data_IF_650113124083
#
_entry.id   IF_650113124083
#
_cell.length_a   1.000
_cell.length_b   1.000
_cell.length_c   1.000
_cell.angle_alpha   90.00
_cell.angle_beta   90.00
_cell.angle_gamma   90.00
#
_symmetry.space_group_name_H-M   'P 1'
#
loop_
_entity.id
_entity.type
_entity.pdbx_description
1 polymer ?
#
# COMPACT_ATOMS: atom_id res chain seq x y z
N UNK A 1 16.20 -28.55 -7.15
CA UNK A 1 15.31 -27.82 -6.35
C UNK A 1 15.16 -26.48 -7.38
N UNK A 2 14.24 -26.19 -8.56
CA UNK A 2 14.07 -25.20 -9.74
C UNK A 2 13.58 -24.04 -8.74
N UNK A 3 14.13 -22.79 -9.59
CA UNK A 3 13.97 -21.38 -9.36
C UNK A 3 13.64 -20.52 -10.18
N UNK A 4 12.21 -20.03 -9.31
CA UNK A 4 11.54 -19.24 -10.04
C UNK A 4 11.70 -17.74 -9.83
N UNK A 5 12.08 -16.71 -10.63
CA UNK A 5 13.21 -15.73 -10.63
C UNK A 5 12.31 -14.60 -11.59
N UNK A 6 11.33 -15.15 -12.08
CA UNK A 6 10.65 -13.81 -13.29
C UNK A 6 9.17 -13.52 -12.90
N UNK A 7 8.38 -12.87 -12.88
CA UNK A 7 7.22 -12.34 -13.34
C UNK A 7 7.40 -11.91 -14.97
N UNK A 8 5.98 -13.04 -15.83
CA UNK A 8 5.91 -12.32 -16.76
C UNK A 8 4.55 -11.18 -17.05
N UNK A 9 4.83 -10.13 -17.86
CA UNK A 9 4.55 -9.09 -18.06
C UNK A 9 3.54 -9.28 -19.39
N UNK A 10 3.93 -10.09 -19.88
CA UNK A 10 3.00 -10.64 -21.34
C UNK A 10 1.50 -11.85 -20.99
N UNK A 11 0.33 -11.54 -21.81
CA UNK A 11 -0.53 -12.46 -21.40
C UNK A 11 -0.23 -13.78 -22.54
N UNK A 12 -0.03 -15.36 -21.77
CA UNK A 12 0.24 -16.27 -21.59
C UNK A 12 -1.45 -16.90 -23.09
N UNK A 13 -1.23 -17.16 -23.93
CA UNK A 13 -2.07 -18.42 -24.62
C UNK A 13 -3.15 -18.99 -23.23
N UNK A 14 -4.45 -19.04 -23.03
CA UNK A 14 -4.97 -19.79 -22.79
C UNK A 14 -5.05 -21.51 -22.21
N UNK A 15 -4.09 -21.81 -23.36
CA UNK A 15 -3.94 -22.97 -22.99
C UNK A 15 -2.43 -23.55 -22.00
N UNK A 16 -1.71 -22.52 -22.27
CA UNK A 16 -0.90 -22.55 -21.62
C UNK A 16 -0.86 -22.34 -19.76
N UNK A 17 -1.95 -21.37 -19.15
CA UNK A 17 -2.59 -21.01 -18.44
C UNK A 17 -3.06 -22.09 -17.94
N UNK A 18 -3.84 -22.15 -18.66
CA UNK A 18 -4.35 -23.95 -17.68
C UNK A 18 -3.13 -25.02 -17.34
N UNK A 19 -2.24 -25.50 -18.27
CA UNK A 19 -1.54 -26.62 -18.28
C UNK A 19 -0.17 -26.10 -17.22
N UNK A 20 -0.33 -24.80 -17.01
CA UNK A 20 0.82 -24.49 -15.60
C UNK A 20 0.25 -25.13 -14.60
N UNK A 21 1.50 -25.13 -14.20
CA UNK A 21 1.39 -25.99 -12.16
C UNK A 21 0.68 -24.86 -11.22
N UNK A 22 -0.13 -24.55 -10.23
CA UNK A 22 -0.33 -23.91 -9.67
C UNK A 22 0.41 -23.53 -8.05
N UNK A 23 0.20 -22.32 -8.02
CA UNK A 23 1.23 -21.99 -6.65
C UNK A 23 0.21 -21.45 -5.46
N UNK A 24 -0.01 -21.85 -4.90
CA UNK A 24 -1.20 -21.27 -3.74
C UNK A 24 -0.40 -20.72 -2.39
N UNK A 25 -0.79 -19.47 -2.84
CA UNK A 25 0.06 -18.43 -1.47
C UNK A 25 -0.77 -17.78 -0.73
N UNK A 26 -0.72 -17.07 0.79
CA UNK A 26 -1.25 -16.30 1.22
C UNK A 26 -1.02 -14.81 0.88
N UNK A 27 -1.47 -14.18 1.13
CA UNK A 27 -0.67 -12.56 0.78
C UNK A 27 0.43 -12.35 1.50
N UNK A 28 1.04 -12.57 2.95
CA UNK A 28 2.03 -12.18 3.50
C UNK A 28 3.21 -12.86 2.62
N UNK A 29 2.73 -14.47 2.10
CA UNK A 29 3.78 -14.93 1.46
C UNK A 29 4.42 -14.78 0.09
N UNK A 30 3.24 -14.25 -0.39
CA UNK A 30 3.21 -13.45 -1.82
C UNK A 30 4.02 -11.98 -1.74
N UNK A 31 3.68 -11.44 -0.64
CA UNK A 31 4.64 -10.40 -0.70
C UNK A 31 6.26 -10.64 -0.80
N UNK A 32 6.51 -11.79 -0.23
CA UNK A 32 8.35 -12.55 0.24
C UNK A 32 8.96 -12.41 -1.22
N UNK A 33 10.39 -11.69 -1.25
CA UNK A 33 11.32 -11.75 -2.14
C UNK A 33 11.83 -13.19 -2.31
N UNK A 34 12.47 -13.89 -1.44
CA UNK A 34 12.53 -15.20 -1.38
C UNK A 34 12.25 -15.92 -0.22
N UNK A 35 11.30 -16.85 -0.85
CA UNK A 35 10.58 -18.12 -0.15
C UNK A 35 11.09 -19.47 -0.77
N UNK A 36 11.25 -20.59 -0.14
CA UNK A 36 11.20 -21.98 -0.29
C UNK A 36 9.57 -22.32 -0.13
N UNK A 37 8.93 -23.17 -1.10
CA UNK A 37 7.78 -23.30 -1.61
C UNK A 37 7.24 -24.46 -1.73
N UNK A 38 6.27 -25.39 -1.93
CA UNK A 38 5.71 -26.58 -2.68
C UNK A 38 4.58 -26.01 -3.51
N UNK A 39 5.05 -26.47 -4.89
CA UNK A 39 3.84 -26.45 -6.06
C UNK A 39 2.50 -27.11 -5.31
N UNK A 40 1.19 -26.87 -6.02
CA UNK A 40 -0.37 -27.31 -5.52
C UNK A 40 0.00 -28.95 -6.05
N UNK A 41 0.92 -29.46 -6.71
CA UNK A 41 1.72 -30.81 -7.36
C UNK A 41 2.82 -31.24 -6.36
N UNK A 42 2.88 -30.50 -5.84
CA UNK A 42 4.15 -31.48 -4.52
C UNK A 42 5.35 -31.29 -5.14
N UNK A 43 5.85 -30.69 -6.00
CA UNK A 43 6.98 -30.01 -6.43
C UNK A 43 7.47 -28.94 -5.10
N UNK A 44 8.59 -29.10 -4.81
CA UNK A 44 9.82 -27.75 -4.41
C UNK A 44 10.46 -26.91 -5.15
N UNK A 45 10.16 -25.90 -4.69
CA UNK A 45 10.35 -24.69 -5.55
C UNK A 45 11.37 -23.70 -4.74
N UNK A 46 11.84 -22.97 -5.23
CA UNK A 46 12.84 -21.56 -4.94
C UNK A 46 11.93 -20.49 -5.75
N UNK A 47 11.34 -19.76 -4.81
CA UNK A 47 11.17 -18.22 -5.38
C UNK A 47 12.17 -17.31 -4.91
N UNK A 48 12.06 -16.42 -5.73
CA UNK A 48 13.92 -15.57 -5.88
C UNK A 48 13.17 -14.26 -6.18
N UNK A 49 12.30 -13.74 -5.71
CA UNK A 49 11.46 -12.10 -6.84
C UNK A 49 12.43 -11.07 -6.30
N UNK A 50 12.57 -9.88 -7.48
CA UNK A 50 13.09 -8.44 -6.97
C UNK A 50 12.62 -7.96 -5.58
N UNK A 51 13.32 -6.99 -4.57
CA UNK A 51 12.75 -7.06 -3.61
C UNK A 51 11.12 -5.75 -3.87
N UNK A 52 10.23 -5.66 -2.94
CA UNK A 52 8.72 -5.08 -3.12
C UNK A 52 8.05 -5.76 -4.61
N UNK A 53 8.73 -6.54 -4.94
CA UNK A 53 7.55 -7.50 -5.70
C UNK A 53 6.58 -8.04 -5.02
N UNK A 54 5.21 -7.65 -4.94
CA UNK A 54 3.75 -8.43 -4.57
C UNK A 54 3.08 -9.42 -5.73
N UNK A 55 3.57 -10.36 -5.06
CA UNK A 55 2.63 -11.46 -6.16
C UNK A 55 1.21 -11.01 -6.19
N UNK A 56 0.40 -11.18 -7.21
CA UNK A 56 -1.13 -11.18 -7.42
C UNK A 56 -1.56 -12.36 -7.87
N UNK A 57 -3.03 -12.77 -7.64
CA UNK A 57 -3.56 -13.77 -7.57
C UNK A 57 -3.71 -13.59 -9.82
N UNK A 58 -3.44 -15.01 -10.07
CA UNK A 58 -3.81 -15.36 -11.67
C UNK A 58 -1.99 -14.60 -12.25
N UNK A 59 -1.20 -13.93 -11.30
CA UNK A 59 0.01 -13.69 -11.86
C UNK A 59 0.96 -15.21 -12.38
N UNK A 60 1.52 -15.16 -13.57
CA UNK A 60 2.63 -16.10 -14.29
C UNK A 60 4.07 -16.39 -14.16
N UNK A 61 4.19 -17.23 -13.17
CA UNK A 61 5.90 -17.01 -13.32
C UNK A 61 6.66 -17.90 -14.18
N UNK A 62 8.06 -17.49 -14.74
CA UNK A 62 9.15 -18.47 -15.49
C UNK A 62 10.23 -19.13 -14.24
N UNK A 63 10.25 -20.34 -14.62
CA UNK A 63 11.25 -20.79 -13.57
C UNK A 63 12.88 -21.14 -14.89
N UNK A 64 13.89 -20.97 -13.46
CA UNK A 64 15.17 -21.08 -14.60
C UNK A 64 15.20 -22.28 -15.66
N UNK A 65 14.18 -23.36 -15.56
CA UNK A 65 14.40 -24.39 -16.96
C UNK A 65 13.31 -23.63 -18.23
N UNK A 66 12.79 -22.76 -18.02
CA UNK A 66 11.79 -22.36 -18.81
C UNK A 66 9.86 -22.37 -18.61
N UNK A 67 10.15 -23.46 -17.68
CA UNK A 67 8.49 -23.58 -16.91
C UNK A 67 7.87 -22.27 -16.46
N UNK A 68 6.62 -22.81 -16.57
CA UNK A 68 5.31 -21.80 -16.64
C UNK A 68 5.10 -22.01 -14.98
N UNK A 69 4.58 -21.14 -14.27
CA UNK A 69 3.80 -21.76 -13.06
C UNK A 69 3.04 -20.31 -12.62
N UNK A 70 1.82 -20.32 -12.16
CA UNK A 70 0.58 -19.45 -12.12
C UNK A 70 0.25 -19.64 -10.71
N UNK A 71 0.16 -17.87 -10.20
CA UNK A 71 0.14 -17.93 -8.90
C UNK A 71 -1.64 -18.00 -8.32
N UNK A 72 -1.84 -18.30 -7.49
CA UNK A 72 -3.62 -18.81 -6.74
C UNK A 72 -3.42 -18.16 -5.12
N UNK A 73 -4.30 -17.17 -5.08
CA UNK A 73 -4.43 -16.43 -4.35
C UNK A 73 -5.21 -17.60 -2.74
N UNK A 74 -4.48 -17.73 -2.00
CA UNK A 74 -5.06 -18.95 -0.77
C UNK A 74 -6.54 -17.98 -0.20
N UNK A 75 -6.86 -18.80 0.18
CA UNK A 75 -8.32 -18.64 1.02
C UNK A 75 -7.15 -18.38 2.39
N UNK A 76 -7.75 -17.08 2.97
CA UNK A 76 -7.28 -16.16 4.26
C UNK A 76 -8.54 -16.31 4.99
N UNK A 77 -8.22 -15.92 6.50
CA UNK A 77 -9.31 -15.67 7.53
C UNK A 77 -9.32 -14.09 7.09
N UNK A 78 -10.44 -13.38 6.60
CA UNK A 78 -10.46 -12.22 6.30
C UNK A 78 -12.03 -11.64 7.10
N UNK A 79 -12.07 -10.35 7.41
CA UNK A 79 -13.18 -9.74 7.51
C UNK A 79 -13.55 -9.25 6.04
N UNK A 80 -14.99 -9.00 5.83
CA UNK A 80 -15.15 -8.61 4.71
C UNK A 80 -16.73 -7.32 5.34
N UNK A 81 -16.61 -5.95 5.00
CA UNK A 81 -16.95 -4.65 5.52
C UNK A 81 -18.06 -4.54 4.44
N UNK A 82 -19.21 -4.57 4.68
CA UNK A 82 -19.92 -3.80 3.56
C UNK A 82 -21.06 -2.67 4.83
N UNK A 83 -21.34 -1.56 3.86
CA UNK A 83 -22.27 -0.53 4.50
C UNK A 83 -23.25 -0.13 3.79
N UNK A 84 -24.52 0.50 4.27
CA UNK A 84 -25.88 0.75 3.31
C UNK A 84 -25.74 2.20 3.01
N UNK A 85 -24.60 2.59 2.59
CA UNK A 85 -24.09 3.85 2.35
C UNK A 85 -22.62 3.95 2.07
N UNK A 86 -22.49 4.31 0.60
CA UNK A 86 -20.92 4.44 0.09
C UNK A 86 -20.45 5.44 1.17
N UNK A 87 -21.34 6.66 1.59
CA UNK A 87 -20.00 7.41 2.57
C UNK A 87 -19.60 6.68 4.01
N UNK A 88 -20.42 5.85 4.29
CA UNK A 88 -20.22 5.28 5.45
C UNK A 88 -19.16 3.67 5.24
N UNK A 89 -18.99 3.08 3.70
CA UNK A 89 -18.25 2.66 3.54
C UNK A 89 -16.93 2.88 3.03
N UNK A 90 -16.60 4.62 2.72
CA UNK A 90 -15.88 5.51 2.43
C UNK A 90 -14.74 6.25 3.98
N UNK A 91 -16.06 6.22 4.85
CA UNK A 91 -15.38 6.52 6.46
C UNK A 91 -14.72 4.98 6.58
N UNK A 92 -14.87 4.26 6.53
CA UNK A 92 -14.13 2.45 6.56
C UNK A 92 -13.29 2.85 5.87
N UNK A 93 -12.70 3.09 5.02
CA UNK A 93 -11.60 3.08 4.11
C UNK A 93 -10.70 3.94 4.95
N UNK A 94 -11.14 5.31 5.26
CA UNK A 94 -9.96 6.23 5.82
C UNK A 94 -9.98 5.77 6.87
N UNK A 95 -10.87 5.12 7.75
CA UNK A 95 -10.08 4.65 9.04
C UNK A 95 -9.46 3.58 9.18
N UNK A 96 -9.32 2.76 8.02
CA UNK A 96 -8.34 1.80 7.88
C UNK A 96 -7.35 2.01 6.99
N UNK A 97 -7.34 2.85 6.61
CA UNK A 97 -5.87 3.39 5.80
C UNK A 97 -5.26 4.55 6.64
N UNK A 98 -5.69 5.02 7.78
CA UNK A 98 -5.50 5.63 8.77
C UNK A 98 -4.49 4.84 9.69
N UNK A 99 -4.63 3.33 10.07
CA UNK A 99 -3.66 2.58 10.27
C UNK A 99 -2.99 1.81 9.60
N UNK A 100 -2.75 2.31 8.30
CA UNK A 100 -1.80 1.56 7.06
C UNK A 100 -2.29 -0.28 7.26
N UNK A 101 -3.72 -0.42 7.16
CA UNK A 101 -3.91 -1.60 7.31
C UNK A 101 -4.17 -2.25 5.81
N UNK A 102 -3.46 -2.74 5.43
CA UNK A 102 -3.85 -3.44 3.63
C UNK A 102 -5.57 -3.71 3.73
N UNK A 103 -5.85 -3.20 2.64
CA UNK A 103 -7.27 -3.38 2.46
C UNK A 103 -7.81 -3.50 1.01
N UNK A 104 -8.36 -4.90 0.99
CA UNK A 104 -9.07 -5.17 -0.36
C UNK A 104 -9.97 -4.26 -0.77
N UNK A 105 -10.26 -3.71 -2.30
CA UNK A 105 -11.40 -2.41 -2.00
C UNK A 105 -12.10 -3.24 -3.04
N UNK A 106 -13.57 -3.52 -3.02
CA UNK A 106 -14.51 -4.23 -3.95
C UNK A 106 -15.31 -3.01 -4.40
N UNK A 107 -16.15 -3.46 -5.33
CA UNK A 107 -17.33 -2.46 -5.82
C UNK A 107 -18.40 -2.02 -4.68
N UNK A 108 -18.12 -2.65 -3.62
CA UNK A 108 -19.76 -2.36 -2.67
C UNK A 108 -19.00 -3.19 -0.93
N UNK A 109 -17.78 -3.83 -1.03
CA UNK A 109 -17.18 -3.89 0.36
C UNK A 109 -15.71 -3.60 0.04
N UNK A 110 -15.00 -3.51 1.46
CA UNK A 110 -13.99 -3.68 1.84
C UNK A 110 -13.29 -4.98 2.52
N UNK A 111 -12.52 -5.39 2.22
CA UNK A 111 -11.57 -6.95 2.80
C UNK A 111 -10.39 -6.56 3.06
N UNK A 112 -10.35 -6.96 4.46
CA UNK A 112 -8.79 -6.85 5.02
C UNK A 112 -8.57 -8.05 5.74
N UNK A 113 -7.57 -8.44 6.29
CA UNK A 113 -7.28 -9.96 7.26
C UNK A 113 -8.05 -9.46 8.93
N UNK A 114 -8.09 -10.92 9.14
CA UNK A 114 -8.83 -10.80 10.31
C UNK A 114 -8.22 -10.43 11.43
N UNK A 115 -8.88 -9.06 11.83
CA UNK A 115 -7.95 -8.63 13.13
C UNK A 115 -9.14 -8.27 14.53
N UNK A 116 -9.33 -8.13 15.91
CA UNK A 116 -10.29 -8.11 16.72
C UNK A 116 -10.84 -6.84 16.91
N UNK A 117 -9.60 -6.09 16.99
CA UNK A 117 -9.57 -4.37 17.08
C UNK A 117 -10.06 -3.43 15.89
N UNK A 118 -9.72 -4.31 14.66
CA UNK A 118 -10.94 -3.65 13.34
C UNK A 118 -11.80 -3.92 13.49
N UNK A 119 -11.93 -5.25 13.82
CA UNK A 119 -13.19 -5.59 13.49
C UNK A 119 -14.29 -4.94 14.47
N UNK A 120 -13.80 -4.46 15.76
CA UNK A 120 -14.61 -4.02 17.19
C UNK A 120 -14.43 -1.86 16.27
N UNK A 121 -13.62 -1.86 15.97
CA UNK A 121 -13.66 -0.49 15.38
C UNK A 121 -14.61 -0.38 14.27
N UNK A 122 -14.51 -1.35 13.30
CA UNK A 122 -15.66 -1.13 12.35
C UNK A 122 -17.19 -1.46 13.03
N UNK A 123 -17.55 -1.84 13.79
CA UNK A 123 -18.76 -2.49 14.28
C UNK A 123 -19.22 -1.44 14.83
N UNK A 124 -18.57 -0.40 15.92
CA UNK A 124 -18.75 0.65 16.05
C UNK A 124 -18.53 2.33 15.51
N UNK A 125 -18.18 1.53 13.90
CA UNK A 125 -18.04 2.57 13.06
C UNK A 125 -19.93 2.71 12.36
N UNK A 126 -20.60 1.17 12.59
CA UNK A 126 -21.76 1.27 11.96
C UNK A 126 -21.94 0.73 10.66
N UNK A 127 -20.95 -0.39 10.11
CA UNK A 127 -20.83 -0.99 9.20
C UNK A 127 -20.98 -2.54 9.43
N UNK A 128 -21.36 -3.14 8.19
CA UNK A 128 -21.51 -4.48 8.51
C UNK A 128 -20.37 -5.42 8.41
N UNK A 129 -19.66 -6.01 9.67
CA UNK A 129 -18.71 -7.16 9.18
C UNK A 129 -18.88 -8.63 9.22
N UNK A 130 -18.74 -9.24 8.42
CA UNK A 130 -18.57 -10.93 7.94
C UNK A 130 -17.06 -11.56 8.29
N UNK A 131 -17.00 -11.97 9.03
CA UNK A 131 -15.73 -13.01 9.12
C UNK A 131 -15.87 -14.58 7.95
N UNK A 132 -14.77 -14.45 7.00
CA UNK A 132 -15.02 -15.34 5.83
C UNK A 132 -13.99 -15.92 5.70
N UNK A 133 -13.34 -16.89 4.84
CA UNK A 133 -12.36 -17.60 4.50
C UNK A 133 -12.79 -17.46 2.91
N UNK A 134 -11.57 -16.37 2.23
CA UNK A 134 -11.45 -16.16 0.66
C UNK A 134 -10.34 -15.55 0.68
N UNK A 135 -9.94 -15.82 -0.66
CA UNK A 135 -8.96 -14.85 -1.19
C UNK A 135 -9.01 -13.82 -0.84
N UNK A 136 -7.51 -13.00 -1.10
CA UNK A 136 -7.14 -11.71 -0.38
C UNK A 136 -5.90 -10.92 -1.13
N UNK A 137 -6.50 -9.97 -1.38
CA UNK A 137 -5.59 -9.35 -2.97
C UNK A 137 -5.99 -7.76 -2.70
N UNK A 138 -5.43 -7.28 -1.24
CA UNK A 138 -5.22 -5.87 -0.94
C UNK A 138 -4.97 -4.68 -2.45
N UNK A 139 -5.00 -3.63 -2.29
CA UNK A 139 -4.63 -2.33 -2.86
C UNK A 139 -3.22 -2.99 -2.91
N UNK A 140 -2.19 -2.33 -3.92
CA UNK A 140 -1.21 -1.95 -4.13
C UNK A 140 -0.69 -0.86 -3.83
N UNK A 141 -0.05 0.00 -2.89
CA UNK A 141 -0.08 1.38 -2.99
C UNK A 141 -0.36 2.05 -4.41
N UNK A 142 -0.42 3.27 -3.86
CA UNK A 142 -0.68 4.27 -5.35
C UNK A 142 0.60 4.70 -6.16
N UNK A 143 1.72 4.53 -5.22
CA UNK A 143 3.02 5.29 -5.99
C UNK A 143 3.92 4.17 -6.12
N UNK A 144 3.35 2.68 -6.16
CA UNK A 144 3.95 1.49 -7.29
C UNK A 144 5.11 0.92 -6.14
N UNK A 145 5.16 1.25 -5.08
CA UNK A 145 6.28 0.58 -4.05
C UNK A 145 5.48 -0.42 -3.29
N UNK A 146 6.07 -1.60 -3.72
CA UNK A 146 5.84 -2.84 -2.83
C UNK A 146 5.50 -2.41 -1.14
N UNK A 147 4.84 -2.78 -0.31
CA UNK A 147 4.16 -2.69 0.87
C UNK A 147 5.09 -3.10 1.98
N UNK A 148 6.06 -2.32 2.92
CA UNK A 148 6.79 -2.35 3.48
C UNK A 148 6.18 -2.62 4.73
N UNK A 149 5.97 -3.89 5.43
CA UNK A 149 5.51 -3.76 7.10
C UNK A 149 6.53 -3.91 7.56
N UNK A 150 6.64 -2.78 8.71
CA UNK A 150 7.84 -2.79 9.33
C UNK A 150 8.14 -1.32 9.36
N UNK A 151 8.06 -0.85 10.57
CA UNK A 151 9.03 0.44 11.35
C UNK A 151 10.42 0.38 10.79
N UNK A 152 10.40 0.64 9.17
CA UNK A 152 11.97 0.81 8.77
C UNK A 152 12.24 2.55 7.98
N UNK A 153 13.64 2.66 7.67
CA UNK A 153 13.64 3.99 7.90
C UNK A 153 13.68 4.30 6.31
N UNK A 154 12.59 3.83 5.29
CA UNK A 154 12.59 3.97 4.03
C UNK A 154 11.43 5.55 3.95
N UNK A 155 10.57 5.85 4.98
CA UNK A 155 9.35 7.08 4.95
C UNK A 155 10.57 8.18 3.99
N UNK A 156 11.60 8.61 4.23
CA UNK A 156 12.10 9.19 3.80
C UNK A 156 12.45 9.53 2.11
N UNK A 157 12.97 7.87 1.81
CA UNK A 157 12.98 7.81 0.29
C UNK A 157 11.33 7.49 -0.48
N UNK A 158 10.65 7.30 0.15
CA UNK A 158 8.98 6.93 -0.32
C UNK A 158 8.43 8.55 -0.64
N UNK A 159 9.22 9.50 0.58
CA UNK A 159 8.68 10.96 0.48
C UNK A 159 9.61 11.65 -0.39
N UNK A 160 10.42 11.28 -0.60
CA UNK A 160 11.41 12.12 -1.60
C UNK A 160 11.07 11.75 -3.10
N UNK A 161 10.75 10.10 -3.11
CA UNK A 161 10.36 9.62 -4.70
C UNK A 161 8.72 10.84 -5.04
N UNK A 162 7.83 10.39 -3.90
CA UNK A 162 6.70 11.36 -3.76
C UNK A 162 6.68 12.88 -4.38
N UNK A 163 7.54 13.34 -4.20
CA UNK A 163 7.84 14.87 -4.43
C UNK A 163 8.32 15.37 -5.54
N UNK A 164 9.36 14.44 -5.77
CA UNK A 164 9.99 14.09 -7.17
C UNK A 164 8.83 13.81 -8.46
N UNK A 165 7.96 13.23 -8.42
CA UNK A 165 6.85 13.07 -8.81
C UNK A 165 5.92 14.43 -8.79
N UNK A 166 5.83 14.77 -8.07
CA UNK A 166 5.07 16.20 -7.82
C UNK A 166 5.98 17.35 -8.51
N UNK A 167 6.76 17.34 -8.20
CA UNK A 167 7.61 18.46 -8.52
C UNK A 167 7.92 18.14 -10.19
N UNK A 168 7.70 16.96 -10.66
CA UNK A 168 7.70 16.85 -12.39
C UNK A 168 6.17 16.81 -12.94
N UNK A 169 5.39 16.56 -11.92
CA UNK A 169 4.07 16.76 -12.90
C UNK A 169 3.30 18.44 -12.81
N UNK A 170 4.27 19.16 -11.67
CA UNK A 170 3.58 20.64 -10.84
C UNK A 170 4.72 21.72 -11.53
N UNK A 171 6.26 21.13 -11.52
CA UNK A 171 6.80 22.04 -11.85
C UNK A 171 6.90 23.13 -13.21
N UNK A 172 5.74 24.04 -13.67
CA UNK A 172 6.09 25.11 -14.33
C UNK A 172 6.50 26.29 -13.60
N UNK A 173 7.69 26.64 -12.95
CA UNK A 173 8.76 27.63 -12.86
C UNK A 173 7.94 28.48 -13.06
N UNK A 174 7.04 29.70 -12.47
CA UNK A 174 6.74 30.99 -12.58
C UNK A 174 8.09 31.80 -12.15
N UNK A 175 8.77 32.19 -13.05
CA UNK A 175 10.13 33.01 -13.18
C UNK A 175 9.54 34.68 -12.36
N UNK A 176 9.35 35.11 -11.34
CA UNK A 176 9.16 36.63 -10.84
C UNK A 176 10.35 36.81 -10.37
N UNK A 177 11.50 37.46 -11.41
CA UNK A 177 12.42 38.51 -10.33
C UNK A 177 11.48 39.83 -10.58
N UNK A 178 11.33 39.90 -9.08
CA UNK A 178 11.17 41.33 -8.65
C UNK A 178 12.50 41.82 -7.98
N UNK A 179 13.05 42.78 -8.66
CA UNK A 179 14.33 43.42 -8.17
C UNK A 179 13.57 45.03 -7.32
N UNK A 180 13.28 44.29 -6.16
CA UNK A 180 13.29 46.00 -5.56
C UNK A 180 14.37 46.17 -4.62
N UNK A 181 14.76 47.59 -5.16
CA UNK A 181 15.56 48.40 -5.06
C UNK A 181 15.28 49.42 -3.70
N UNK A 182 16.03 48.51 -2.49
CA UNK A 182 15.49 49.88 -1.49
C UNK A 182 16.30 50.09 -0.83
N UNK A 183 16.32 51.92 -1.63
CA UNK A 183 17.01 52.61 -0.77
C UNK A 183 16.36 53.46 0.36
N UNK A 184 17.40 53.39 1.44
CA UNK A 184 17.48 54.21 2.16
C UNK A 184 15.97 55.06 2.90
N UNK A 185 15.09 54.57 4.02
CA UNK A 185 14.77 55.78 4.79
C UNK A 185 14.73 55.28 6.43
N UNK A 186 15.67 56.28 7.38
CA UNK A 186 15.73 55.88 8.99
C UNK A 186 14.53 56.82 9.25
N UNK A 187 14.01 55.68 10.51
CA UNK A 187 13.09 56.44 11.42
C UNK A 187 13.30 55.82 12.79
N UNK A 188 14.06 56.51 13.55
CA UNK A 188 14.37 56.72 15.24
C UNK A 188 12.69 56.67 16.09
N UNK A 189 12.19 55.78 16.47
CA UNK A 189 11.65 55.37 17.29
C UNK A 189 11.50 55.16 18.65
N UNK A 190 11.78 56.00 19.16
CA UNK A 190 11.55 55.85 21.06
C UNK A 190 10.84 55.77 21.52
N UNK A 191 10.25 54.60 22.09
CA UNK A 191 9.32 54.35 23.27
C UNK A 191 9.43 53.61 23.89
N UNK A 192 9.46 53.61 25.17
CA UNK A 192 8.72 53.81 26.42
C UNK A 192 7.99 53.20 27.03
N UNK A 193 8.94 52.57 28.61
CA UNK A 193 8.16 51.29 29.65
C UNK A 193 7.15 51.85 30.39
N UNK A 194 6.41 51.38 30.29
CA UNK A 194 4.89 51.13 31.28
C UNK A 194 5.06 49.63 31.57
N UNK A 195 5.34 49.44 33.40
CA UNK A 195 4.89 47.98 33.76
C UNK A 195 3.41 48.67 34.17
N UNK A 196 2.32 47.21 34.32
CA UNK A 196 1.34 47.80 35.09
C UNK A 196 1.50 46.23 35.87
N UNK A 197 1.59 46.37 37.45
CA UNK A 197 1.26 44.79 38.17
C UNK A 197 -0.16 45.61 38.40
N UNK A 198 -0.23 44.28 38.70
CA UNK A 198 -2.14 44.03 39.79
C UNK A 198 -2.19 42.61 39.82
N UNK A 199 -1.52 42.77 41.69
CA UNK A 199 -2.08 41.55 42.90
C UNK A 199 -3.46 41.58 43.34
N UNK A 200 -3.56 40.29 43.40
CA UNK A 200 -5.04 40.46 44.53
C UNK A 200 -6.28 40.36 43.62
N UNK A 201 -7.60 39.12 43.50
CA UNK A 201 -8.00 37.81 45.04
C UNK A 201 -8.31 37.02 44.65
#
# INVERSE_FOLDING_TARGET
>A
MRTIDKRLSAKLAPVLVKRAPTLTLAFDARCKSRLAATLDNGEEVALVMPRGTVLADGDMLVADDGGFVRVVAAAEDVLVVRAPSVRLLTRAAYHLGNRHTPVEVGGDYLKLEADPVLEDMLKRLGVLVARESQPFQPETGAYGGGHKHGHDETFTEDYALAQKVFDEHHGHAHDHSHDHDHSSCGHDHDHGHHHHGHAHR
#
